data_IF_576136067334
#
_entry.id   IF_576136067334
#
_cell.length_a   1.000
_cell.length_b   1.000
_cell.length_c   1.000
_cell.angle_alpha   90.00
_cell.angle_beta   90.00
_cell.angle_gamma   90.00
#
_symmetry.space_group_name_H-M   'P 1'
#
loop_
_entity.id
_entity.type
_entity.pdbx_description
1 polymer ?
#
# COMPACT_ATOMS: atom_id res chain seq x y z
N UNK A 1 2.56 0.09 2.14
CA UNK A 1 2.53 -0.45 0.65
C UNK A 1 1.70 -1.86 0.63
N UNK A 2 1.94 -2.81 0.89
CA UNK A 2 1.35 -4.18 0.87
C UNK A 2 0.13 -3.78 0.75
N UNK A 3 -0.69 -3.18 1.68
CA UNK A 3 -2.46 -2.70 1.89
C UNK A 3 -2.49 -2.44 0.30
N UNK A 4 -2.02 -2.01 0.01
CA UNK A 4 -2.77 -1.28 -1.66
C UNK A 4 -1.79 -2.51 -2.46
N UNK A 5 -0.86 -3.24 -2.61
CA UNK A 5 -0.61 -4.18 -3.60
C UNK A 5 -1.33 -5.71 -3.45
N UNK A 6 -1.47 -5.93 -1.66
CA UNK A 6 -1.48 -7.42 -1.86
C UNK A 6 -3.03 -7.83 -0.93
N UNK A 7 -3.25 -6.99 0.22
CA UNK A 7 -4.04 -7.47 0.89
C UNK A 7 -5.43 -7.52 0.87
N UNK A 8 -6.70 -8.47 1.35
CA UNK A 8 -7.58 -8.29 1.35
C UNK A 8 -8.30 -9.04 2.14
N UNK A 9 -9.35 -8.76 2.76
CA UNK A 9 -10.01 -9.96 2.91
C UNK A 9 -11.28 -10.24 3.23
N UNK A 10 -12.03 -11.21 2.76
CA UNK A 10 -13.02 -11.70 1.93
C UNK A 10 -14.25 -12.02 2.94
N UNK A 11 -15.38 -11.68 2.65
CA UNK A 11 -16.49 -12.50 3.44
C UNK A 11 -17.54 -13.14 2.23
N UNK A 12 -17.40 -14.81 2.97
CA UNK A 12 -18.28 -15.47 2.42
C UNK A 12 -19.49 -16.23 3.38
N UNK A 13 -20.48 -16.23 3.60
CA UNK A 13 -21.50 -16.82 3.59
C UNK A 13 -21.16 -16.54 5.51
N UNK A 14 -20.55 -15.20 5.59
CA UNK A 14 -21.05 -14.93 7.06
C UNK A 14 -19.43 -14.74 7.74
N UNK A 15 -18.77 -15.62 6.97
CA UNK A 15 -17.04 -15.72 7.92
C UNK A 15 -16.08 -15.58 7.08
N UNK A 16 -14.54 -15.14 7.58
CA UNK A 16 -14.10 -14.67 6.90
C UNK A 16 -13.42 -16.32 6.10
N UNK A 17 -12.97 -16.10 4.67
CA UNK A 17 -12.43 -16.87 4.03
C UNK A 17 -11.11 -17.25 4.17
N UNK A 18 -9.69 -15.98 4.36
CA UNK A 18 -8.45 -16.07 5.38
C UNK A 18 -8.58 -16.32 6.20
N UNK A 19 -8.66 -17.15 7.11
CA UNK A 19 -8.23 -18.17 8.55
C UNK A 19 -6.72 -18.08 8.73
N UNK A 20 -6.07 -17.86 7.86
CA UNK A 20 -4.59 -18.13 8.31
C UNK A 20 -3.55 -16.91 7.70
N UNK A 21 -2.40 -16.89 8.41
CA UNK A 21 -1.02 -16.51 7.67
C UNK A 21 -0.85 -16.47 6.27
N UNK A 22 -1.07 -18.24 5.86
CA UNK A 22 -0.67 -18.72 4.58
C UNK A 22 -2.02 -18.33 3.40
N UNK A 23 -3.16 -18.09 4.18
CA UNK A 23 -3.72 -16.88 3.06
C UNK A 23 -4.27 -15.85 3.29
N UNK A 24 -3.32 -15.39 3.80
CA UNK A 24 -3.24 -13.93 3.84
C UNK A 24 -2.24 -13.04 3.38
N UNK A 25 -2.25 -12.69 1.97
CA UNK A 25 -0.99 -12.26 1.04
C UNK A 25 -0.55 -11.50 1.74
N UNK A 26 1.10 -11.52 2.06
CA UNK A 26 1.56 -10.35 2.50
C UNK A 26 2.94 -10.40 1.75
N UNK A 27 3.38 -8.74 1.33
CA UNK A 27 5.04 -9.00 1.31
C UNK A 27 5.82 -9.36 1.99
N UNK A 28 6.82 -10.41 1.18
CA UNK A 28 7.67 -11.11 2.07
C UNK A 28 9.12 -10.50 1.83
N UNK A 29 10.42 -10.51 2.28
CA UNK A 29 11.58 -10.20 2.41
C UNK A 29 12.07 -10.22 1.17
N UNK A 30 11.84 -11.95 0.31
CA UNK A 30 12.43 -12.35 -0.81
C UNK A 30 11.48 -11.57 -2.39
N UNK A 31 10.38 -10.82 -1.74
CA UNK A 31 9.68 -10.39 -3.07
C UNK A 31 10.50 -9.11 -3.29
N UNK A 32 11.57 -8.50 -2.66
CA UNK A 32 12.27 -7.30 -3.04
C UNK A 32 11.52 -5.83 -2.39
N UNK A 33 11.81 -5.22 -1.51
CA UNK A 33 11.55 -4.02 -1.30
C UNK A 33 12.53 -2.98 -2.22
N UNK A 34 11.46 -2.07 -2.74
CA UNK A 34 12.03 -0.96 -3.82
C UNK A 34 12.97 0.16 -2.71
N UNK A 35 14.34 0.37 -3.17
CA UNK A 35 14.61 1.47 -2.86
C UNK A 35 14.02 2.71 -1.93
N UNK A 36 14.55 2.75 -1.03
CA UNK A 36 13.70 3.60 0.33
C UNK A 36 14.44 5.07 0.21
N UNK A 37 14.00 6.45 -0.28
CA UNK A 37 14.76 7.79 -0.08
C UNK A 37 13.94 8.62 1.20
N UNK A 38 14.67 8.64 1.83
CA UNK A 38 13.70 9.43 3.24
C UNK A 38 14.16 10.77 3.59
N UNK A 39 13.59 12.04 2.85
CA UNK A 39 13.89 12.92 3.23
C UNK A 39 13.31 13.61 4.64
N UNK A 40 13.54 14.41 5.58
CA UNK A 40 12.85 14.62 6.44
C UNK A 40 13.34 15.99 6.37
N UNK A 41 12.67 16.60 6.41
CA UNK A 41 12.62 18.42 6.61
C UNK A 41 12.32 18.67 8.19
N UNK A 42 13.34 19.01 8.81
CA UNK A 42 13.27 19.19 10.37
C UNK A 42 12.61 20.95 10.03
N UNK A 43 11.53 20.65 10.74
CA UNK A 43 10.64 21.95 11.20
C UNK A 43 11.73 22.43 12.51
N UNK A 44 12.30 23.44 12.29
CA UNK A 44 12.59 24.58 12.98
C UNK A 44 11.46 25.00 13.68
N UNK A 45 11.45 25.02 14.90
CA UNK A 45 10.91 26.08 15.82
C UNK A 45 8.92 25.13 16.64
N UNK A 46 9.09 24.39 16.76
CA UNK A 46 8.14 23.56 17.64
C UNK A 46 9.09 22.67 18.61
N UNK A 47 8.33 22.77 19.68
CA UNK A 47 9.14 21.87 20.88
C UNK A 47 8.16 20.45 21.02
N UNK A 48 7.29 20.32 20.27
CA UNK A 48 6.55 19.44 20.19
C UNK A 48 6.97 18.20 18.67
N UNK A 49 6.89 17.19 18.84
CA UNK A 49 6.95 16.23 17.70
C UNK A 49 5.07 15.46 18.03
N UNK A 50 4.23 15.95 17.42
CA UNK A 50 2.77 15.38 16.71
C UNK A 50 2.98 13.75 15.97
N UNK A 51 1.94 12.77 17.09
CA UNK A 51 2.33 11.75 15.88
C UNK A 51 2.19 11.52 14.84
N UNK A 52 2.66 11.05 14.01
CA UNK A 52 3.39 10.92 12.64
C UNK A 52 3.22 9.45 12.22
N UNK A 53 2.94 8.59 12.92
CA UNK A 53 2.92 7.37 12.67
C UNK A 53 2.23 6.42 11.34
N UNK A 54 1.43 6.84 11.63
CA UNK A 54 0.27 6.62 10.79
C UNK A 54 -0.07 7.30 9.08
N UNK A 55 0.49 8.56 9.02
CA UNK A 55 0.42 9.34 8.23
C UNK A 55 0.78 8.80 6.35
N UNK A 56 1.61 8.21 6.41
CA UNK A 56 1.97 7.68 5.28
C UNK A 56 0.91 7.21 4.90
N UNK A 57 0.53 6.21 5.72
CA UNK A 57 -0.49 5.05 5.33
C UNK A 57 -1.51 4.88 4.30
N UNK A 58 -1.87 6.48 4.70
CA UNK A 58 -2.78 6.83 3.74
C UNK A 58 -2.61 7.41 2.12
N UNK A 59 -1.74 8.21 2.11
CA UNK A 59 -1.58 8.69 1.02
C UNK A 59 -0.48 7.38 0.01
N UNK A 60 -0.38 6.12 0.00
CA UNK A 60 0.44 5.57 -0.28
C UNK A 60 -0.53 4.63 -1.63
N UNK A 61 -1.34 4.27 -1.04
CA UNK A 61 -2.44 4.08 -2.48
C UNK A 61 -2.71 4.87 -3.99
N UNK A 62 -3.36 6.02 -3.26
CA UNK A 62 -3.32 6.82 -4.32
C UNK A 62 -1.89 7.52 -4.83
N UNK A 63 -1.02 7.27 -4.06
CA UNK A 63 0.61 7.69 -4.75
C UNK A 63 0.68 6.60 -5.91
N UNK A 64 0.70 5.23 -5.71
CA UNK A 64 0.84 4.03 -6.49
C UNK A 64 0.24 4.43 -7.71
N UNK A 65 -1.22 4.47 -7.21
CA UNK A 65 -2.35 4.85 -8.71
C UNK A 65 -1.99 5.88 -9.54
N UNK A 66 -1.18 7.01 -9.22
CA UNK A 66 -0.90 7.73 -9.85
C UNK A 66 0.63 7.56 -10.64
N UNK A 67 1.16 6.70 -10.04
CA UNK A 67 2.44 6.41 -10.74
C UNK A 67 2.16 4.82 -11.51
N UNK A 68 1.15 4.19 -11.16
CA UNK A 68 0.78 3.60 -12.99
C UNK A 68 0.04 4.67 -13.64
N UNK A 69 -0.43 5.16 -13.34
CA UNK A 69 -0.94 6.13 -14.25
C UNK A 69 -0.59 6.67 -15.25
N UNK A 70 0.79 7.52 -14.73
CA UNK A 70 1.61 8.05 -15.34
C UNK A 70 2.47 6.67 -15.92
N UNK A 71 2.77 5.46 -15.56
CA UNK A 71 3.38 4.54 -16.09
C UNK A 71 2.65 4.05 -17.57
N UNK A 72 1.27 3.94 -17.73
CA UNK A 72 0.78 3.02 -18.83
C UNK A 72 -0.74 3.74 -19.16
N UNK A 73 -0.76 4.66 -18.48
CA UNK A 73 -2.15 5.75 -18.63
C UNK A 73 -3.52 5.11 -17.97
N UNK A 74 -3.29 3.92 -17.64
CA UNK A 74 -4.68 3.25 -16.75
C UNK A 74 -4.71 4.07 -15.23
N UNK A 75 -6.19 4.12 -15.05
CA UNK A 75 -6.46 4.76 -13.98
C UNK A 75 -7.09 3.57 -13.21
N UNK A 76 -6.09 3.57 -11.65
CA UNK A 76 -6.72 2.74 -10.12
C UNK A 76 -7.38 3.24 -9.52
N UNK A 77 -8.28 2.90 -9.47
CA UNK A 77 -9.74 3.04 -8.44
C UNK A 77 -10.17 1.92 -6.97
N UNK A 78 -9.53 0.84 -7.33
CA UNK A 78 -9.91 -0.42 -6.72
C UNK A 78 -8.52 -0.96 -6.30
N UNK A 79 -8.36 -1.56 -5.00
CA UNK A 79 -7.36 -2.56 -4.54
C UNK A 79 -7.92 -3.16 -4.15
N UNK A 80 -7.20 -4.51 -4.12
CA UNK A 80 -5.49 -4.49 -3.96
C UNK A 80 -5.27 -4.87 -5.79
N UNK A 81 -4.14 -3.89 -5.83
CA UNK A 81 -3.55 -4.11 -6.79
C UNK A 81 -3.18 -5.56 -7.88
N UNK A 82 -2.99 -6.55 -7.16
CA UNK A 82 -2.82 -7.63 -7.61
C UNK A 82 -3.83 -8.53 -8.32
N UNK A 83 -4.95 -8.19 -7.89
CA UNK A 83 -6.27 -8.33 -8.69
C UNK A 83 -6.60 -7.04 -10.12
N UNK A 84 -5.63 -6.12 -10.40
CA UNK A 84 -5.90 -5.46 -11.42
C UNK A 84 -5.16 -5.99 -12.58
N UNK A 85 -6.22 -5.76 -13.52
CA UNK A 85 -4.97 -6.53 -15.07
C UNK A 85 -4.37 -4.75 -15.06
N UNK A 86 -2.81 -4.74 -15.28
CA UNK A 86 -1.75 -4.04 -15.56
C UNK A 86 -1.10 -4.02 -16.54
N UNK A 87 -1.47 -5.47 -17.68
CA UNK A 87 -0.85 -5.29 -18.61
C UNK A 87 -0.62 -4.30 -19.50
N UNK A 88 0.35 -4.02 -20.41
CA UNK A 88 0.38 -2.65 -21.02
C UNK A 88 0.30 -3.42 -22.84
#
# INVERSE_FOLDING_TARGET
>A
LNMTLNEEMTVKDGAMVEGNFDEYPMLRLSDGLPEIHIHFDALSGHDRFDLIGELPACPIGPAVGNAIHSAIGKRIRTTPLRKQDLAW
#
